data_IF_171746976818
#
_entry.id   IF_171746976818
#
_cell.length_a   1.000
_cell.length_b   1.000
_cell.length_c   1.000
_cell.angle_alpha   90.00
_cell.angle_beta   90.00
_cell.angle_gamma   90.00
#
_symmetry.space_group_name_H-M   'P 1'
#
loop_
_entity.id
_entity.type
_entity.pdbx_description
1 polymer ?
#
# COMPACT_ATOMS: atom_id res chain seq x y z
N UNK A 1 40.61 12.90 30.01
CA UNK A 1 40.63 12.85 28.96
C UNK A 1 39.38 12.25 28.11
N UNK A 2 38.60 13.02 27.38
CA UNK A 2 37.20 12.80 27.37
C UNK A 2 37.93 11.94 26.00
N UNK A 3 37.59 11.00 25.89
CA UNK A 3 37.33 9.94 24.85
C UNK A 3 36.40 10.72 23.61
N UNK A 4 37.11 11.30 22.62
CA UNK A 4 36.65 11.96 21.07
C UNK A 4 36.15 9.90 20.59
N UNK A 5 34.95 10.08 20.61
CA UNK A 5 34.03 9.33 19.86
C UNK A 5 34.63 9.09 18.63
N UNK A 6 35.08 8.13 18.25
CA UNK A 6 35.64 7.58 16.66
C UNK A 6 34.41 7.82 15.83
N UNK A 7 34.73 8.84 14.99
CA UNK A 7 33.82 8.94 13.97
C UNK A 7 33.67 7.49 12.78
N UNK A 8 32.72 7.06 13.16
CA UNK A 8 32.38 5.50 12.30
C UNK A 8 32.42 6.26 11.13
N UNK A 9 33.19 5.25 10.06
CA UNK A 9 33.79 5.69 8.30
C UNK A 9 31.85 5.53 8.07
N UNK A 10 31.86 6.34 7.02
CA UNK A 10 30.60 6.39 6.36
C UNK A 10 30.45 4.78 5.79
N UNK A 11 29.92 3.89 6.37
CA UNK A 11 29.33 2.61 5.84
C UNK A 11 28.97 2.57 4.70
N UNK A 12 29.48 2.22 3.62
CA UNK A 12 29.42 1.56 2.33
C UNK A 12 27.97 0.55 2.72
N UNK A 13 27.17 1.29 1.89
CA UNK A 13 25.52 0.49 2.31
C UNK A 13 24.80 0.21 0.88
N UNK A 14 25.78 0.11 -0.25
CA UNK A 14 25.19 -0.30 -1.28
C UNK A 14 26.13 -1.51 -1.76
N UNK A 15 25.62 -2.88 -1.74
CA UNK A 15 26.52 -3.90 -2.51
C UNK A 15 25.49 -4.63 -3.52
N UNK A 16 26.58 -5.04 -4.28
CA UNK A 16 25.88 -6.17 -5.58
C UNK A 16 26.16 -7.86 -5.06
N UNK A 17 24.38 -8.07 -5.28
CA UNK A 17 23.63 -9.64 -4.50
C UNK A 17 23.30 -9.76 -6.25
N UNK A 18 23.47 -11.05 -5.96
CA UNK A 18 22.81 -11.88 -6.78
C UNK A 18 21.79 -12.98 -6.03
N UNK A 19 20.77 -12.72 -6.27
CA UNK A 19 19.38 -13.47 -5.73
C UNK A 19 19.22 -14.38 -5.91
N UNK A 20 19.08 -15.43 -4.98
CA UNK A 20 19.33 -16.68 -4.89
C UNK A 20 17.60 -17.71 -4.63
N UNK A 21 16.72 -17.33 -4.08
CA UNK A 21 15.54 -17.28 -3.35
C UNK A 21 14.69 -15.72 -3.30
N UNK A 22 13.83 -16.40 -2.98
CA UNK A 22 12.20 -15.58 -2.81
C UNK A 22 11.80 -15.57 -1.42
N UNK A 23 11.59 -14.57 -0.22
CA UNK A 23 10.76 -14.54 0.84
C UNK A 23 8.94 -14.80 0.83
N UNK A 24 8.50 -15.53 1.75
CA UNK A 24 7.12 -15.28 1.58
C UNK A 24 6.38 -13.97 1.03
N UNK A 25 7.06 -13.00 1.42
CA UNK A 25 6.65 -11.64 1.03
C UNK A 25 6.72 -10.93 -0.48
N UNK A 26 7.78 -11.99 -1.28
CA UNK A 26 8.66 -11.79 -2.43
C UNK A 26 9.20 -11.05 -2.42
N UNK A 27 10.17 -10.69 -1.33
CA UNK A 27 11.50 -10.17 -1.66
C UNK A 27 12.63 -11.14 -1.68
N UNK A 28 13.98 -10.64 -3.27
CA UNK A 28 14.24 -11.41 -3.20
C UNK A 28 15.93 -11.82 -2.00
N UNK A 29 16.14 -12.90 -1.91
CA UNK A 29 17.23 -13.42 -0.66
C UNK A 29 18.45 -13.58 -1.34
N UNK A 30 19.19 -13.06 -0.87
CA UNK A 30 20.64 -13.09 -1.12
C UNK A 30 21.97 -13.36 0.35
N UNK A 31 22.79 -13.15 -0.25
CA UNK A 31 23.91 -14.02 1.50
C UNK A 31 24.93 -13.06 0.65
N UNK A 32 25.77 -12.04 2.03
CA UNK A 32 26.70 -11.54 1.41
C UNK A 32 28.05 -12.58 1.66
N UNK A 33 29.03 -12.30 1.03
CA UNK A 33 30.41 -13.50 0.63
C UNK A 33 30.25 -14.72 -0.91
N UNK A 34 29.07 -13.84 -1.34
CA UNK A 34 29.14 -14.29 -2.72
C UNK A 34 29.89 -13.52 -3.76
N UNK A 35 30.31 -11.90 -3.63
CA UNK A 35 30.71 -11.13 -4.51
C UNK A 35 31.97 -10.62 -3.83
N UNK A 36 33.32 -10.03 -4.89
CA UNK A 36 34.50 -9.67 -4.23
C UNK A 36 34.27 -8.45 -2.80
N UNK A 37 33.10 -7.46 -3.71
CA UNK A 37 32.96 -6.33 -2.58
C UNK A 37 32.14 -6.19 -1.22
N UNK A 38 32.00 -7.60 -1.24
CA UNK A 38 31.46 -8.04 0.59
C UNK A 38 32.71 -7.65 1.44
N UNK A 39 31.93 -7.17 2.34
CA UNK A 39 32.34 -6.83 3.90
C UNK A 39 32.89 -8.43 4.20
N UNK A 40 34.10 -9.16 4.65
CA UNK A 40 34.68 -9.91 5.02
C UNK A 40 33.55 -10.22 6.46
N UNK A 41 33.40 -9.79 7.36
CA UNK A 41 32.56 -9.96 8.39
C UNK A 41 31.04 -9.36 8.25
N UNK A 42 30.92 -9.90 7.19
CA UNK A 42 29.24 -10.00 6.98
C UNK A 42 29.37 -11.70 6.42
N UNK A 43 30.32 -12.48 5.82
CA UNK A 43 30.39 -13.38 5.05
C UNK A 43 28.97 -14.69 5.66
N UNK A 44 28.12 -14.85 4.54
CA UNK A 44 26.84 -16.04 5.14
C UNK A 44 25.47 -14.97 5.71
N UNK A 45 25.63 -13.66 6.18
CA UNK A 45 24.47 -13.02 6.74
C UNK A 45 23.59 -12.90 5.57
N UNK A 46 22.37 -13.14 5.62
CA UNK A 46 21.08 -12.79 4.61
C UNK A 46 20.57 -11.58 4.63
N UNK A 47 20.17 -11.24 3.53
CA UNK A 47 19.73 -9.91 3.03
C UNK A 47 18.98 -10.34 2.29
N UNK A 48 17.63 -9.68 2.72
CA UNK A 48 16.43 -9.32 2.02
C UNK A 48 16.49 -8.59 1.12
N UNK A 49 16.29 -8.18 -0.18
CA UNK A 49 16.04 -6.98 -0.80
C UNK A 49 14.79 -7.48 -1.91
N UNK A 50 14.38 -6.03 -1.34
CA UNK A 50 12.86 -5.81 -2.27
C UNK A 50 13.71 -5.16 -3.82
N UNK A 51 12.30 -5.41 -4.69
CA UNK A 51 12.00 -5.07 -5.91
C UNK A 51 13.39 -5.73 -6.95
N UNK A 52 14.17 -6.93 -6.26
CA UNK A 52 14.94 -7.88 -7.11
C UNK A 52 14.13 -9.54 -7.30
N UNK A 53 14.59 -10.00 -8.26
CA UNK A 53 14.01 -11.31 -9.09
C UNK A 53 15.16 -12.14 -9.09
N UNK A 54 14.19 -13.46 -8.79
CA UNK A 54 15.17 -14.92 -8.68
C UNK A 54 16.56 -14.99 -10.28
N UNK A 55 17.62 -14.87 -9.19
CA UNK A 55 18.77 -15.06 -10.99
C UNK A 55 19.07 -13.92 -11.16
N UNK A 56 18.44 -12.62 -10.82
CA UNK A 56 18.97 -11.53 -10.98
C UNK A 56 20.26 -10.90 -10.19
N UNK A 57 21.40 -10.23 -10.79
CA UNK A 57 22.03 -9.67 -9.67
C UNK A 57 22.19 -8.58 -9.92
N UNK A 58 21.88 -7.85 -8.51
CA UNK A 58 21.98 -6.01 -8.47
C UNK A 58 22.71 -5.55 -7.40
N UNK A 59 22.81 -4.19 -8.02
CA UNK A 59 23.41 -3.07 -6.91
C UNK A 59 21.85 -2.81 -5.44
N UNK A 60 22.05 -3.36 -4.63
CA UNK A 60 21.19 -3.28 -3.36
C UNK A 60 21.74 -2.00 -2.43
N UNK A 61 20.26 -1.40 -1.66
CA UNK A 61 21.19 -0.34 -0.76
C UNK A 61 20.66 -0.88 0.03
N UNK A 62 21.42 -0.85 1.30
CA UNK A 62 20.74 -1.69 2.84
C UNK A 62 20.10 -0.47 3.68
N UNK A 63 19.01 -0.76 3.79
CA UNK A 63 17.93 -0.20 4.65
C UNK A 63 18.08 -0.17 5.96
N UNK A 64 18.17 -1.46 6.64
CA UNK A 64 17.81 -1.54 7.86
C UNK A 64 19.31 -2.93 8.20
N UNK A 65 19.85 -3.00 9.35
CA UNK A 65 20.94 -3.68 9.43
C UNK A 65 20.31 -4.41 11.34
N UNK A 66 20.18 -5.43 11.12
CA UNK A 66 20.37 -6.52 12.63
C UNK A 66 21.60 -7.66 12.85
N UNK A 67 21.91 -7.75 13.86
CA UNK A 67 22.86 -9.48 14.05
C UNK A 67 22.57 -10.29 13.07
N UNK A 68 21.11 -10.88 12.79
CA UNK A 68 21.05 -11.92 12.24
C UNK A 68 20.82 -11.49 10.42
N UNK A 69 20.28 -10.46 10.23
CA UNK A 69 20.11 -10.28 8.78
C UNK A 69 19.85 -8.70 8.26
N UNK A 70 19.96 -8.33 6.79
CA UNK A 70 19.71 -6.92 6.76
C UNK A 70 18.36 -6.97 5.44
N UNK A 71 18.00 -5.95 5.44
CA UNK A 71 17.09 -5.55 4.64
C UNK A 71 17.71 -4.41 3.67
N UNK A 72 16.96 -4.24 2.36
CA UNK A 72 17.51 -3.72 1.35
C UNK A 72 17.02 -3.68 0.21
N UNK A 73 17.07 -2.37 -0.43
CA UNK A 73 16.52 -2.11 -1.83
C UNK A 73 17.18 -2.23 -3.26
N UNK A 74 16.88 -2.83 -4.09
CA UNK A 74 17.47 -2.84 -5.56
C UNK A 74 17.54 -1.57 -5.83
N UNK A 75 18.80 -0.94 -6.59
CA UNK A 75 18.78 0.06 -7.00
C UNK A 75 18.72 0.23 -8.34
N UNK A 76 19.67 -0.32 -8.63
CA UNK A 76 20.06 -1.19 -10.32
C UNK A 76 20.21 -2.32 -10.39
N UNK A 77 19.42 -2.60 -11.54
CA UNK A 77 19.78 -4.34 -12.09
C UNK A 77 21.13 -4.07 -12.98
N UNK A 78 21.89 -5.22 -12.32
CA UNK A 78 23.33 -5.25 -13.35
C UNK A 78 23.40 -6.58 -14.32
N UNK A 79 22.28 -7.60 -14.42
CA UNK A 79 22.34 -8.67 -15.09
C UNK A 79 21.21 -7.96 -16.19
N UNK A 80 20.75 -9.42 -17.38
CA UNK A 80 19.55 -9.54 -17.79
C UNK A 80 18.55 -9.46 -16.75
N UNK A 81 17.12 -8.88 -17.25
CA UNK A 81 15.98 -8.78 -16.74
C UNK A 81 15.83 -10.37 -16.10
N UNK A 82 15.21 -11.12 -15.34
CA UNK A 82 14.26 -11.86 -15.36
C UNK A 82 13.30 -11.62 -16.36
N UNK A 83 12.96 -13.01 -17.01
CA UNK A 83 11.55 -13.09 -17.90
C UNK A 83 10.22 -12.16 -17.40
N UNK A 84 10.08 -12.74 -16.40
CA UNK A 84 8.73 -12.09 -15.51
C UNK A 84 9.04 -11.09 -14.79
N UNK A 85 9.86 -10.49 -15.53
CA UNK A 85 9.95 -8.87 -15.01
C UNK A 85 9.53 -7.77 -15.89
N UNK A 86 8.62 -6.83 -15.53
CA UNK A 86 7.53 -6.28 -15.78
C UNK A 86 7.81 -5.03 -15.33
N UNK A 87 7.95 -3.96 -15.94
CA UNK A 87 7.97 -2.47 -15.58
C UNK A 87 6.15 -2.48 -14.76
N UNK A 88 6.11 -1.92 -13.41
CA UNK A 88 5.30 -1.61 -13.15
C UNK A 88 4.34 -0.27 -13.45
N UNK A 89 3.15 -0.57 -13.53
CA UNK A 89 2.07 0.41 -13.80
C UNK A 89 1.55 1.71 -12.86
N UNK A 90 2.45 1.32 -11.87
CA UNK A 90 2.17 2.90 -10.63
C UNK A 90 3.48 3.43 -10.55
N UNK A 91 3.80 4.75 -11.26
CA UNK A 91 4.98 5.76 -11.23
C UNK A 91 5.39 5.74 -9.56
N UNK A 92 4.41 5.28 -8.69
CA UNK A 92 4.79 5.41 -7.26
C UNK A 92 5.44 4.25 -6.56
N UNK A 93 5.26 3.23 -7.42
CA UNK A 93 6.00 2.09 -7.12
C UNK A 93 7.57 2.39 -6.47
N UNK A 94 7.88 1.54 -5.79
CA UNK A 94 9.14 1.58 -5.20
C UNK A 94 9.57 2.47 -3.68
N UNK A 95 8.93 3.38 -4.06
CA UNK A 95 8.46 4.88 -2.85
C UNK A 95 7.01 4.51 -1.77
N UNK A 96 6.02 4.59 -2.42
CA UNK A 96 4.30 3.98 -1.80
C UNK A 96 4.49 2.83 -1.28
N UNK A 97 4.49 2.82 0.27
CA UNK A 97 4.34 1.45 0.32
C UNK A 97 2.91 0.19 0.40
N UNK A 98 2.08 0.69 -0.99
CA UNK A 98 1.17 0.14 -0.75
C UNK A 98 1.35 -1.30 -1.50
N UNK A 99 1.88 -1.00 -2.57
CA UNK A 99 2.30 -2.14 -3.45
C UNK A 99 4.02 -3.09 -3.59
N UNK A 100 4.16 -4.53 -3.43
CA UNK A 100 5.32 -4.92 -3.12
C UNK A 100 5.75 -5.69 -4.43
N UNK A 101 4.64 -5.90 -5.29
CA UNK A 101 5.46 -7.34 -6.74
C UNK A 101 5.30 -6.47 -8.07
N UNK A 102 5.09 -5.19 -8.36
CA UNK A 102 4.81 -4.41 -9.71
C UNK A 102 5.50 -4.85 -10.36
N UNK A 103 6.61 -4.83 -10.10
CA UNK A 103 7.70 -5.44 -10.55
C UNK A 103 7.71 -7.16 -11.46
N UNK A 104 6.74 -7.53 -11.17
CA UNK A 104 6.66 -9.55 -11.12
C UNK A 104 5.82 -9.27 -11.89
N UNK A 105 5.16 -9.95 -13.11
CA UNK A 105 4.70 -10.41 -13.90
C UNK A 105 3.40 -11.13 -13.49
N UNK A 106 2.45 -10.51 -13.31
CA UNK A 106 0.99 -10.87 -12.03
C UNK A 106 1.31 -12.89 -12.35
N UNK A 107 0.94 -13.40 -13.20
CA UNK A 107 1.41 -14.81 -12.93
C UNK A 107 2.29 -15.49 -12.09
N UNK A 108 3.28 -15.04 -11.83
CA UNK A 108 5.03 -15.73 -11.55
C UNK A 108 4.67 -14.70 -10.06
N UNK A 109 3.95 -13.58 -9.55
CA UNK A 109 3.16 -13.51 -8.26
C UNK A 109 2.06 -14.54 -7.74
N UNK A 110 1.27 -14.86 -8.69
CA UNK A 110 0.48 -16.33 -8.24
C UNK A 110 1.41 -17.62 -7.58
N UNK A 111 2.69 -17.55 -8.90
CA UNK A 111 3.61 -18.91 -8.76
C UNK A 111 3.70 -18.69 -7.38
N UNK A 112 4.76 -17.81 -7.32
CA UNK A 112 5.02 -17.48 -5.57
C UNK A 112 4.47 -17.53 -4.58
N UNK A 113 3.04 -17.18 -4.61
CA UNK A 113 1.86 -17.14 -3.12
C UNK A 113 1.84 -18.63 -3.12
N UNK A 114 1.14 -19.02 -4.39
CA UNK A 114 1.20 -20.70 -4.40
C UNK A 114 2.45 -21.78 -3.46
N UNK A 115 3.46 -21.37 -4.49
CA UNK A 115 4.65 -22.02 -3.65
C UNK A 115 4.92 -22.10 -2.08
N UNK A 116 4.76 -20.38 -1.58
CA UNK A 116 5.21 -20.58 -0.08
C UNK A 116 3.66 -21.04 0.26
N UNK A 117 2.63 -21.13 0.06
CA UNK A 117 1.27 -22.04 0.95
C UNK A 117 1.82 -23.61 0.77
N UNK A 118 1.96 -24.22 -0.26
CA UNK A 118 3.12 -25.58 -0.68
C UNK A 118 4.01 -25.37 0.32
N UNK A 119 5.24 -24.73 0.75
CA UNK A 119 6.02 -24.83 1.56
C UNK A 119 5.70 -25.00 3.16
N UNK A 120 4.37 -24.28 3.59
CA UNK A 120 4.21 -23.98 4.68
C UNK A 120 3.57 -25.13 4.61
N UNK A 121 2.28 -25.99 4.22
CA UNK A 121 1.72 -27.35 4.46
C UNK A 121 2.67 -28.23 4.51
N UNK A 122 3.68 -28.55 3.72
CA UNK A 122 4.86 -29.59 3.81
C UNK A 122 5.30 -29.29 5.08
N UNK A 123 6.24 -27.99 5.33
CA UNK A 123 7.27 -27.99 6.62
C UNK A 123 6.22 -27.74 7.93
N UNK A 124 5.27 -26.97 7.75
CA UNK A 124 4.90 -26.63 8.79
C UNK A 124 3.45 -27.40 9.54
N UNK A 125 3.03 -28.54 8.20
CA UNK A 125 1.94 -29.01 8.89
C UNK A 125 2.18 -30.46 8.69
N UNK A 126 3.13 -30.98 7.99
CA UNK A 126 3.48 -32.55 7.04
C UNK A 126 2.66 -32.85 6.47
N UNK A 127 1.75 -31.39 5.57
CA UNK A 127 0.24 -32.63 4.59
C UNK A 127 0.86 -31.76 3.20
N UNK A 128 0.36 -32.86 2.32
CA UNK A 128 0.33 -32.43 0.72
C UNK A 128 -1.04 -32.57 0.71
N UNK A 129 -1.43 -31.78 -0.13
CA UNK A 129 -2.93 -31.78 -1.06
C UNK A 129 -2.40 -33.03 -1.79
N UNK A 130 -4.11 -33.23 -1.87
CA UNK A 130 -4.07 -34.45 -3.14
C UNK A 130 -4.21 -33.83 -4.41
N UNK A 131 -4.81 -32.68 -4.66
CA UNK A 131 -5.08 -31.35 -5.69
C UNK A 131 -4.98 -30.10 -5.15
N UNK A 132 -4.52 -29.29 -6.06
CA UNK A 132 -4.17 -28.12 -6.09
C UNK A 132 -5.24 -27.43 -6.60
N UNK A 133 -6.17 -26.56 -6.29
CA UNK A 133 -7.19 -25.76 -7.02
C UNK A 133 -6.65 -24.82 -7.75
N UNK A 134 -7.61 -24.66 -8.75
CA UNK A 134 -7.13 -23.40 -9.86
C UNK A 134 -6.88 -22.41 -8.59
N UNK A 135 -5.91 -21.50 -8.72
CA UNK A 135 -6.21 -19.77 -8.19
C UNK A 135 -7.26 -18.86 -8.35
N UNK A 136 -8.11 -18.04 -7.45
CA UNK A 136 -9.09 -17.15 -8.28
C UNK A 136 -8.30 -16.21 -7.86
N UNK A 137 -8.33 -15.00 -9.04
CA UNK A 137 -7.72 -13.96 -9.25
C UNK A 137 -8.78 -12.99 -9.85
N UNK A 138 -8.10 -11.69 -9.32
CA UNK A 138 -9.08 -10.47 -10.06
C UNK A 138 -8.87 -10.24 -11.86
N UNK A 139 -9.55 -10.28 -12.51
CA UNK A 139 -9.53 -9.79 -13.73
C UNK A 139 -8.96 -8.35 -14.07
N UNK A 140 -8.75 -7.74 -13.19
CA UNK A 140 -8.70 -5.96 -12.71
C UNK A 140 -7.64 -5.42 -12.06
N UNK A 141 -6.65 -4.61 -12.41
CA UNK A 141 -5.53 -4.06 -12.00
C UNK A 141 -6.26 -2.93 -10.80
N UNK A 142 -7.47 -2.35 -11.30
CA UNK A 142 -8.06 -1.44 -10.07
C UNK A 142 -9.34 -2.09 -9.12
N UNK A 143 -8.98 -3.05 -8.68
CA UNK A 143 -9.79 -3.95 -7.81
C UNK A 143 -10.02 -3.29 -6.35
N UNK A 144 -9.54 -2.23 -5.87
CA UNK A 144 -9.33 -1.98 -4.43
C UNK A 144 -10.98 -0.44 -4.66
N UNK A 145 -11.84 -1.26 -4.01
CA UNK A 145 -13.22 -0.01 -3.26
C UNK A 145 -13.17 0.79 -2.32
N UNK A 146 -11.58 0.64 -1.64
CA UNK A 146 -11.58 0.84 -0.18
C UNK A 146 -10.19 1.84 -0.03
N UNK A 147 -9.80 2.46 0.40
CA UNK A 147 -8.51 2.98 0.59
C UNK A 147 -8.66 4.08 2.40
N UNK A 148 -7.82 4.36 2.69
CA UNK A 148 -7.10 5.48 3.83
C UNK A 148 -6.15 6.36 3.19
N UNK A 149 -6.43 7.33 3.20
CA UNK A 149 -5.30 8.19 2.56
C UNK A 149 -4.91 8.99 3.50
N UNK A 150 -3.55 9.44 3.60
CA UNK A 150 -3.37 9.93 5.05
C UNK A 150 -3.11 11.37 4.33
N UNK A 151 -3.35 12.75 5.05
CA UNK A 151 -3.17 13.85 5.00
C UNK A 151 -2.31 14.10 5.84
N UNK A 152 -1.34 15.27 5.89
CA UNK A 152 -0.25 15.90 6.66
C UNK A 152 0.18 17.48 6.15
N UNK A 153 -0.67 18.83 6.31
CA UNK A 153 -0.51 19.71 6.45
C UNK A 153 1.58 20.79 6.76
N UNK A 154 1.88 20.80 5.91
CA UNK A 154 3.51 21.35 7.05
C UNK A 154 3.44 23.31 6.82
N UNK A 155 2.73 23.79 7.61
CA UNK A 155 2.97 25.21 8.05
C UNK A 155 3.96 26.21 7.01
N UNK A 156 5.10 25.44 7.60
CA UNK A 156 6.14 26.03 7.14
C UNK A 156 6.89 26.41 5.87
N UNK A 157 6.04 25.40 5.24
CA UNK A 157 6.23 25.46 3.70
C UNK A 157 4.87 25.66 3.03
N UNK A 158 3.78 25.98 3.55
CA UNK A 158 2.22 25.98 3.24
C UNK A 158 2.19 24.74 2.44
N UNK A 159 2.44 23.72 2.48
CA UNK A 159 2.05 22.33 1.69
C UNK A 159 1.34 21.44 2.78
N UNK A 160 0.17 20.77 1.87
CA UNK A 160 -0.05 19.35 2.35
C UNK A 160 0.16 18.26 1.50
N UNK A 161 0.54 17.37 2.08
CA UNK A 161 0.72 15.90 1.62
C UNK A 161 -0.76 15.51 1.24
N UNK A 162 -0.85 14.45 0.54
CA UNK A 162 -1.94 13.66 0.67
C UNK A 162 -1.77 12.33 -0.15
N UNK A 163 -1.14 10.98 0.75
CA UNK A 163 -0.51 10.09 0.18
C UNK A 163 -1.10 8.51 0.77
N UNK A 164 0.33 8.39 0.59
CA UNK A 164 0.15 6.79 1.34
C UNK A 164 1.27 6.86 2.56
N UNK A 165 1.82 6.05 3.17
CA UNK A 165 2.70 5.98 3.65
C UNK A 165 3.93 5.06 3.30
N UNK A 166 5.26 5.84 2.82
CA UNK A 166 6.09 4.87 2.65
C UNK A 166 6.61 3.56 3.23
N UNK A 167 7.38 2.94 2.27
CA UNK A 167 7.70 1.13 3.06
C UNK A 167 8.25 1.77 4.40
N UNK A 168 8.10 0.90 6.01
CA UNK A 168 9.22 1.18 6.98
C UNK A 168 8.98 2.86 7.55
N UNK A 169 8.39 3.41 6.79
CA UNK A 169 8.35 4.91 7.40
C UNK A 169 7.11 5.64 7.64
N UNK A 170 6.84 6.62 8.37
CA UNK A 170 5.90 7.58 8.53
C UNK A 170 5.57 8.47 7.46
N UNK A 171 6.49 9.10 7.02
CA UNK A 171 6.45 9.68 5.56
C UNK A 171 5.67 9.72 4.55
N UNK A 172 5.19 10.49 4.16
CA UNK A 172 3.62 10.10 3.16
C UNK A 172 4.32 10.45 1.60
N UNK A 173 3.93 9.90 0.81
CA UNK A 173 4.35 10.05 -0.61
C UNK A 173 2.79 10.57 -1.15
N UNK A 174 3.20 11.87 -1.58
CA UNK A 174 2.12 12.25 -2.41
C UNK A 174 1.84 11.50 -3.34
N UNK A 175 0.42 11.26 -4.08
CA UNK A 175 0.09 10.55 -5.19
C UNK A 175 -0.94 11.07 -5.57
N UNK A 176 -1.17 11.01 -7.21
CA UNK A 176 -1.90 11.80 -7.66
C UNK A 176 -2.95 11.21 -8.08
N UNK A 177 -2.21 9.62 -8.52
CA UNK A 177 -3.29 8.60 -9.35
C UNK A 177 -2.88 7.55 -8.58
N UNK A 178 -3.53 5.97 -8.52
CA UNK A 178 -3.56 4.87 -7.66
C UNK A 178 -4.43 3.53 -8.74
N UNK A 179 -3.20 3.28 -9.60
CA UNK A 179 -3.85 2.10 -10.11
C UNK A 179 -4.41 0.78 -10.01
N UNK A 180 -4.22 0.38 -8.66
CA UNK A 180 -4.80 -0.49 -7.67
C UNK A 180 -6.42 0.22 -6.84
N UNK A 181 -6.14 1.01 -6.78
CA UNK A 181 -7.78 1.96 -6.45
C UNK A 181 -8.59 1.76 -7.81
N UNK A 182 -9.98 1.71 -7.76
CA UNK A 182 -11.28 1.87 -8.89
C UNK A 182 -11.35 3.07 -9.60
N UNK A 183 -10.98 3.11 -10.56
CA UNK A 183 -10.47 4.07 -11.89
C UNK A 183 -11.58 5.60 -11.57
N UNK A 184 -12.67 5.41 -10.46
CA UNK A 184 -13.50 6.81 -10.73
C UNK A 184 -13.10 7.62 -9.39
N UNK A 185 -13.00 6.58 -8.24
CA UNK A 185 -12.11 6.91 -6.92
C UNK A 185 -10.24 7.37 -7.40
N UNK A 186 -9.84 6.80 -7.86
CA UNK A 186 -8.27 7.52 -8.37
C UNK A 186 -8.14 8.45 -9.11
N UNK A 187 -9.41 8.55 -10.19
CA UNK A 187 -9.06 10.11 -11.47
C UNK A 187 -9.73 11.15 -10.36
N UNK A 188 -10.39 11.08 -8.99
CA UNK A 188 -11.01 11.91 -8.23
C UNK A 188 -9.39 12.70 -7.13
N UNK A 189 -8.68 11.61 -7.06
CA UNK A 189 -7.33 12.13 -6.33
C UNK A 189 -7.25 13.39 -6.73
N UNK A 190 -6.67 13.75 -7.44
CA UNK A 190 -6.44 15.53 -7.32
C UNK A 190 -7.39 16.57 -7.01
N UNK A 191 -8.24 16.30 -7.97
CA UNK A 191 -9.67 17.15 -7.42
C UNK A 191 -9.73 17.00 -5.80
N UNK A 192 -9.38 15.75 -5.24
CA UNK A 192 -9.91 16.04 -3.97
C UNK A 192 -8.44 16.70 -2.82
N UNK A 193 -7.46 16.65 -3.56
CA UNK A 193 -5.96 16.87 -3.02
C UNK A 193 -6.62 18.82 -3.26
N UNK A 194 -6.50 19.34 -4.24
CA UNK A 194 -6.90 20.48 -4.53
C UNK A 194 -8.04 20.96 -3.30
N UNK A 195 -9.02 20.48 -3.71
CA UNK A 195 -10.16 20.85 -2.35
C UNK A 195 -9.41 21.08 -0.72
N UNK A 196 -8.96 19.99 -0.56
CA UNK A 196 -8.27 20.36 1.00
C UNK A 196 -7.09 20.99 0.85
N UNK A 197 -6.60 21.27 -0.24
CA UNK A 197 -5.63 22.36 -0.21
C UNK A 197 -6.26 24.09 0.49
N UNK A 198 -7.46 24.50 -0.37
CA UNK A 198 -8.08 25.43 -0.09
C UNK A 198 -8.83 25.07 1.62
N UNK A 199 -9.26 24.31 1.77
CA UNK A 199 -10.03 24.82 3.44
C UNK A 199 -8.78 25.01 3.95
N UNK A 200 -9.69 26.17 5.12
CA UNK A 200 -9.01 26.81 6.16
C UNK A 200 -8.52 26.10 7.40
N UNK A 201 -9.33 24.75 7.45
CA UNK A 201 -9.49 24.09 8.14
C UNK A 201 -8.41 23.02 7.65
N UNK A 202 -7.24 23.21 6.69
CA UNK A 202 -6.81 21.93 6.25
C UNK A 202 -5.56 21.56 7.23
N UNK A 203 -4.93 22.35 8.26
CA UNK A 203 -4.20 21.73 9.06
C UNK A 203 -4.76 20.57 10.39
N UNK A 204 -6.16 20.66 10.16
CA UNK A 204 -6.64 19.66 11.28
C UNK A 204 -6.95 18.46 10.92
N UNK A 205 -6.70 18.46 9.41
CA UNK A 205 -7.68 17.16 8.71
C UNK A 205 -6.10 16.11 8.81
N UNK A 206 -6.63 14.99 9.46
CA UNK A 206 -5.71 13.86 9.36
C UNK A 206 -5.52 12.58 8.24
N UNK A 207 -6.70 12.36 7.80
CA UNK A 207 -6.34 11.54 6.75
C UNK A 207 -8.13 11.26 6.80
N UNK A 208 -8.56 10.97 4.85
CA UNK A 208 -9.55 10.66 4.73
C UNK A 208 -10.02 8.96 4.35
N UNK A 209 -10.84 8.45 4.13
CA UNK A 209 -11.27 7.08 3.67
C UNK A 209 -12.30 7.49 2.79
N UNK A 210 -12.34 6.23 1.53
CA UNK A 210 -12.92 6.58 0.48
C UNK A 210 -13.28 4.67 0.44
N UNK A 211 -15.14 4.55 0.65
CA UNK A 211 -15.42 3.57 0.71
C UNK A 211 -16.26 3.19 -0.40
N UNK A 212 -16.55 2.49 -1.10
CA UNK A 212 -17.62 2.40 -2.50
C UNK A 212 -18.11 1.06 -2.47
N UNK A 213 -19.60 1.31 -2.23
CA UNK A 213 -20.68 0.23 -2.69
C UNK A 213 -20.82 -0.01 -4.13
N UNK A 214 -21.53 -0.68 -4.30
CA UNK A 214 -22.02 -1.01 -5.36
C UNK A 214 -22.49 0.18 -6.54
N UNK A 215 -22.74 1.15 -6.07
CA UNK A 215 -23.42 2.47 -6.40
C UNK A 215 -23.19 3.58 -5.65
N UNK A 216 -23.17 3.65 -4.30
CA UNK A 216 -22.58 4.36 -3.50
C UNK A 216 -21.28 4.34 -3.22
N UNK A 217 -21.03 5.69 -3.22
CA UNK A 217 -19.76 6.08 -2.77
C UNK A 217 -19.23 6.97 -1.50
N UNK A 218 -18.83 6.39 -0.44
CA UNK A 218 -18.50 7.72 0.84
C UNK A 218 -17.51 8.14 0.79
N UNK A 219 -17.64 9.87 1.66
CA UNK A 219 -15.67 10.10 1.46
C UNK A 219 -15.86 10.37 2.86
N UNK A 220 -15.00 9.75 3.57
CA UNK A 220 -15.02 10.25 5.47
C UNK A 220 -13.82 10.85 5.80
N UNK A 221 -13.91 12.47 5.81
CA UNK A 221 -12.95 13.07 6.50
C UNK A 221 -12.81 13.02 7.64
N UNK A 222 -11.45 12.46 8.51
CA UNK A 222 -11.17 12.10 9.80
C UNK A 222 -10.48 13.27 10.32
N UNK A 223 -11.03 15.07 11.17
CA UNK A 223 -10.17 16.12 11.43
C UNK A 223 -10.16 16.15 13.12
N UNK A 224 -8.65 16.58 13.67
CA UNK A 224 -8.77 16.43 14.84
C UNK A 224 -8.75 18.00 15.64
N UNK A 225 -9.38 18.73 14.97
CA UNK A 225 -10.07 20.15 15.34
C UNK A 225 -11.09 20.57 14.39
N UNK A 226 -11.62 21.47 14.90
CA UNK A 226 -13.29 22.19 14.13
C UNK A 226 -12.87 22.43 12.70
N UNK A 227 -13.46 22.30 11.78
CA UNK A 227 -13.41 22.98 10.26
C UNK A 227 -14.31 24.05 10.53
N UNK A 228 -14.47 25.22 9.62
CA UNK A 228 -15.26 25.91 9.11
C UNK A 228 -16.61 25.88 8.79
N UNK A 229 -17.64 26.77 8.85
CA UNK A 229 -19.08 26.28 8.03
C UNK A 229 -18.46 26.07 6.46
N UNK A 230 -17.71 27.48 6.07
CA UNK A 230 -17.04 27.32 4.69
C UNK A 230 -16.39 26.13 4.36
N UNK A 231 -15.26 25.50 4.97
CA UNK A 231 -14.94 23.96 4.81
C UNK A 231 -16.41 22.95 4.93
N UNK A 232 -16.40 22.84 5.61
CA UNK A 232 -17.60 22.22 5.17
C UNK A 232 -19.15 21.81 4.49
N UNK A 233 -19.15 23.58 4.06
CA UNK A 233 -19.87 23.93 2.59
C UNK A 233 -19.22 23.37 1.73
N UNK A 234 -17.93 23.92 1.39
CA UNK A 234 -17.20 23.05 0.08
C UNK A 234 -16.76 21.67 -0.03
N UNK A 235 -16.82 21.23 1.04
CA UNK A 235 -16.81 19.27 1.07
C UNK A 235 -18.20 19.08 0.59
N UNK A 236 -19.43 19.44 1.15
CA UNK A 236 -20.33 19.51 0.46
C UNK A 236 -20.90 19.46 -0.57
N UNK A 237 -20.69 20.58 -1.51
CA UNK A 237 -20.52 20.74 -3.18
C UNK A 237 -19.19 20.14 -3.34
N UNK A 238 -18.36 19.38 -2.96
CA UNK A 238 -17.36 18.42 -3.92
C UNK A 238 -18.28 17.06 -4.08
N UNK A 239 -19.02 16.74 -2.80
CA UNK A 239 -19.42 15.46 -2.68
C UNK A 239 -20.97 15.39 -3.74
N UNK A 240 -22.24 16.57 -3.11
CA UNK A 240 -22.86 16.37 -4.13
C UNK A 240 -22.64 16.53 -5.53
N UNK A 241 -21.30 17.00 -6.19
CA UNK A 241 -21.35 16.92 -7.52
C UNK A 241 -20.83 15.78 -7.97
N UNK A 242 -20.19 14.99 -7.38
CA UNK A 242 -19.98 13.61 -7.48
C UNK A 242 -20.62 12.50 -7.40
N UNK A 243 -22.11 12.81 -6.83
CA UNK A 243 -22.90 11.99 -6.19
C UNK A 243 -22.67 11.60 -5.04
N UNK A 244 -21.60 11.72 -4.25
CA UNK A 244 -21.15 10.67 -2.85
C UNK A 244 -21.68 11.34 -1.76
N UNK A 245 -21.27 10.74 -0.40
CA UNK A 245 -21.84 10.73 0.69
C UNK A 245 -20.56 11.45 1.17
N UNK A 246 -20.46 12.27 2.46
CA UNK A 246 -20.22 13.14 2.85
C UNK A 246 -20.25 13.01 4.57
N UNK A 247 -18.97 12.12 5.03
CA UNK A 247 -19.23 11.74 6.14
C UNK A 247 -17.79 12.64 7.03
N UNK A 248 -18.25 13.18 8.53
CA UNK A 248 -17.37 13.80 9.36
C UNK A 248 -16.96 12.95 10.80
N UNK A 249 -15.34 12.76 10.79
CA UNK A 249 -15.26 12.26 12.07
C UNK A 249 -14.48 13.06 12.88
N UNK A 250 -14.93 14.19 14.33
CA UNK A 250 -13.72 14.87 14.90
C UNK A 250 -13.50 13.72 15.75
N UNK A 251 -13.48 12.70 16.28
CA UNK A 251 -12.88 11.97 17.51
C UNK A 251 -12.69 10.65 16.97
N UNK A 252 -13.18 9.44 18.15
CA UNK A 252 -13.39 8.15 17.65
C UNK A 252 -14.48 7.28 16.75
N UNK A 253 -14.48 6.59 16.78
CA UNK A 253 -15.45 5.73 15.79
C UNK A 253 -16.90 6.11 16.05
N UNK A 254 -17.08 6.28 17.03
CA UNK A 254 -18.75 6.70 17.31
C UNK A 254 -19.15 8.40 17.46
N UNK A 255 -18.06 8.89 17.28
CA UNK A 255 -18.26 10.05 16.51
C UNK A 255 -17.96 10.70 14.84
N UNK A 256 -18.74 9.60 14.21
CA UNK A 256 -18.86 9.66 12.41
C UNK A 256 -20.35 9.96 12.32
N UNK A 257 -20.31 11.01 11.33
CA UNK A 257 -21.92 11.18 11.39
C UNK A 257 -22.03 11.96 9.96
N UNK A 258 -22.64 11.91 9.16
CA UNK A 258 -22.70 11.67 7.64
C UNK A 258 -23.72 13.83 7.53
N UNK A 259 -23.17 14.02 6.85
CA UNK A 259 -23.27 15.58 6.60
C UNK A 259 -23.43 15.85 5.74
N UNK A 260 -23.78 15.47 4.26
CA UNK A 260 -24.29 15.48 3.22
C UNK A 260 -25.91 15.90 2.74
N UNK A 261 -26.61 14.64 4.22
CA UNK A 261 -28.00 14.60 4.32
C UNK A 261 -28.07 14.01 5.33
N UNK A 262 -28.80 15.20 6.71
CA UNK A 262 -28.97 14.42 7.77
C UNK A 262 -29.86 13.34 8.21
N UNK A 263 -30.47 13.12 7.36
CA UNK A 263 -32.00 12.74 7.68
C UNK A 263 -31.54 11.12 6.85
N UNK A 264 -30.57 10.88 5.81
CA UNK A 264 -30.57 9.77 5.01
C UNK A 264 -29.72 8.72 6.41
N UNK A 265 -30.07 7.60 5.93
CA UNK A 265 -29.25 6.22 6.56
C UNK A 265 -27.71 6.50 6.36
N UNK A 266 -26.81 6.02 6.90
CA UNK A 266 -25.28 5.85 6.95
C UNK A 266 -25.05 4.73 6.30
N UNK A 267 -25.65 4.65 5.05
CA UNK A 267 -25.70 3.03 4.46
C UNK A 267 -24.66 3.07 2.77
N UNK A 268 -24.00 2.64 2.72
CA UNK A 268 -23.74 2.13 1.39
C UNK A 268 -24.03 0.51 1.40
N UNK A 269 -24.08 -0.03 -0.04
CA UNK A 269 -24.43 -1.84 -0.24
C UNK A 269 -23.78 -1.98 -0.69
N UNK A 270 -23.82 -3.30 -0.79
CA UNK A 270 -23.05 -4.53 -1.77
C UNK A 270 -24.30 -5.90 -2.03
N UNK A 271 -24.29 -6.14 -3.13
CA UNK A 271 -24.11 -7.51 -3.28
C UNK A 271 -23.83 -8.85 -3.54
N UNK A 272 -24.09 -9.91 -3.55
CA UNK A 272 -23.47 -11.15 -3.78
C UNK A 272 -24.70 -11.83 -4.87
N UNK A 273 -24.57 -11.72 -5.96
CA UNK A 273 -25.38 -12.14 -6.89
C UNK A 273 -26.02 -13.48 -6.79
N UNK A 274 -25.14 -14.44 -6.57
CA UNK A 274 -24.76 -15.76 -6.57
C UNK A 274 -25.71 -16.48 -5.23
N UNK A 275 -25.89 -15.62 -4.38
CA UNK A 275 -26.11 -16.08 -3.01
C UNK A 275 -28.03 -15.13 -2.81
N UNK A 276 -28.55 -14.38 -3.84
CA UNK A 276 -29.49 -13.73 -3.84
C UNK A 276 -29.20 -12.74 -2.29
N UNK A 277 -28.12 -12.22 -1.80
CA UNK A 277 -28.17 -11.51 -0.64
C UNK A 277 -27.59 -10.18 -0.69
N UNK A 278 -28.33 -9.39 -0.03
CA UNK A 278 -27.51 -7.61 -0.30
C UNK A 278 -27.62 -7.30 1.10
N UNK A 279 -25.86 -6.53 1.24
CA UNK A 279 -24.95 -5.98 2.60
C UNK A 279 -25.52 -4.56 2.58
N UNK A 280 -25.78 -4.06 3.51
CA UNK A 280 -25.88 -2.54 3.72
C UNK A 280 -24.76 -2.46 4.85
N UNK A 281 -23.34 -1.67 4.88
CA UNK A 281 -22.85 -1.54 5.71
C UNK A 281 -22.37 0.10 5.93
N UNK A 282 -21.54 0.33 7.06
CA UNK A 282 -21.56 1.83 7.21
C UNK A 282 -19.72 1.96 6.75
N UNK A 283 -19.25 3.16 6.51
CA UNK A 283 -18.40 3.66 5.98
C UNK A 283 -16.99 2.89 6.95
N UNK A 284 -17.07 2.68 8.24
CA UNK A 284 -16.66 2.35 9.51
C UNK A 284 -16.30 0.78 8.99
N UNK A 285 -17.25 -0.30 8.79
CA UNK A 285 -17.49 -1.27 8.74
C UNK A 285 -16.44 -1.87 7.80
N UNK A 286 -15.87 -3.05 8.16
CA UNK A 286 -14.82 -3.82 7.84
C UNK A 286 -15.59 -4.55 6.58
N UNK A 287 -14.95 -4.08 5.42
CA UNK A 287 -15.37 -5.01 4.28
C UNK A 287 -14.63 -5.44 3.27
N UNK A 288 -14.70 -6.39 2.16
CA UNK A 288 -13.64 -6.86 1.76
C UNK A 288 -12.96 -5.99 -0.03
N UNK A 289 -11.96 -5.57 -0.19
CA UNK A 289 -11.73 -4.84 -0.63
C UNK A 289 -11.61 -4.74 -2.10
N UNK A 290 -11.28 -5.82 -2.61
CA UNK A 290 -11.51 -6.57 -4.28
C UNK A 290 -13.10 -7.50 -4.07
N UNK A 291 -13.69 -6.75 -4.44
CA UNK A 291 -15.36 -7.39 -4.58
C UNK A 291 -15.68 -8.78 -5.79
N UNK A 292 -14.64 -8.70 -6.75
CA UNK A 292 -14.70 -9.62 -7.34
C UNK A 292 -13.56 -10.62 -7.35
N UNK A 293 -12.71 -10.75 -6.14
CA UNK A 293 -12.06 -11.86 -5.78
C UNK A 293 -13.06 -12.27 -5.11
N UNK A 294 -13.77 -11.38 -4.06
CA UNK A 294 -14.68 -12.02 -2.23
C UNK A 294 -16.14 -12.54 -3.35
N UNK A 295 -16.39 -12.12 -4.28
CA UNK A 295 -17.72 -13.19 -4.55
C UNK A 295 -17.48 -14.36 -5.40
N UNK A 296 -16.16 -15.02 -5.76
CA UNK A 296 -15.51 -15.67 -6.13
C UNK A 296 -14.85 -16.75 -4.99
N UNK A 297 -14.76 -16.37 -4.17
CA UNK A 297 -14.23 -17.08 -2.55
C UNK A 297 -15.08 -17.59 -1.88
N UNK A 298 -16.38 -16.78 -1.83
CA UNK A 298 -17.73 -17.77 -1.00
C UNK A 298 -17.83 -18.16 -1.38
#
# INVERSE_FOLDING_TARGET
>A
MKHKAKRRPAQHLIYPFKIEAYSHEGRGIAHYGTHPDHPQEKHGKKVFIRYAMLGETVQAKIRHQTSRLEEADMLVLQSDAAAERIEPICAHFGVCGGCSLQHMHPDEQIRLKQNVLQSHLQHFAGLQPEQWLAPIRSKQADYRRRTRIGVRYNAKQDRLLMGFREHHSHHLTTIQHCSVLDKSLSASLPELKTLLENLAGKAQIGHLELAMGDTEVALLIRHLGELTADDVNQLRQFTLLKGWQLYLQPNGADSLHRVDDATAPMRLHYALADFDVQFAFSPLDFTQVNSGVNAQMV
#
